data_IF_598564944203
#
_entry.id   IF_598564944203
#
_cell.length_a   1.000
_cell.length_b   1.000
_cell.length_c   1.000
_cell.angle_alpha   90.00
_cell.angle_beta   90.00
_cell.angle_gamma   90.00
#
_symmetry.space_group_name_H-M   'P 1'
#
loop_
_entity.id
_entity.type
_entity.pdbx_description
1 polymer ?
#
# COMPACT_ATOMS: atom_id res chain seq x y z
N UNK A 1 -17.68 -1.19 -11.87
CA UNK A 1 -16.12 -0.80 -11.54
C UNK A 1 -16.71 0.46 -10.23
N UNK A 2 -16.45 -0.55 -9.19
CA UNK A 2 -16.87 0.11 -7.80
C UNK A 2 -15.62 1.27 -7.66
N UNK A 3 -16.86 2.69 -7.70
CA UNK A 3 -16.02 3.89 -7.31
C UNK A 3 -16.68 3.85 -5.48
N UNK A 4 -15.75 3.97 -5.02
CA UNK A 4 -15.50 4.16 -3.24
C UNK A 4 -14.88 3.15 -2.03
N UNK A 5 -14.14 2.48 -2.83
CA UNK A 5 -13.74 1.68 -1.46
C UNK A 5 -12.53 2.34 -0.86
N UNK A 6 -11.84 3.43 -1.05
CA UNK A 6 -11.12 4.17 -0.15
C UNK A 6 -9.90 4.03 0.23
N UNK A 7 -9.57 2.38 -0.34
CA UNK A 7 -8.18 1.98 -0.71
C UNK A 7 -8.33 0.91 -2.36
N UNK A 8 -7.18 0.23 -2.56
CA UNK A 8 -6.96 -0.53 -3.75
C UNK A 8 -6.02 -1.35 -2.76
N UNK A 9 -5.91 -2.66 -2.88
CA UNK A 9 -5.20 -4.02 -2.68
C UNK A 9 -5.66 -4.77 -4.35
N UNK A 10 -4.03 -5.23 -4.75
CA UNK A 10 -3.55 -5.94 -5.37
C UNK A 10 -2.40 -7.04 -5.11
N UNK A 11 -2.94 -8.17 -6.01
CA UNK A 11 -1.16 -9.10 -6.14
C UNK A 11 -0.47 -8.81 -7.43
N UNK A 12 0.63 -8.28 -6.84
CA UNK A 12 1.79 -8.08 -7.84
C UNK A 12 2.77 -9.34 -8.06
N UNK A 13 3.19 -9.34 -9.37
CA UNK A 13 4.38 -10.62 -9.60
C UNK A 13 5.13 -10.04 -10.84
N UNK A 14 6.25 -10.30 -10.21
CA UNK A 14 7.81 -9.34 -11.02
C UNK A 14 7.73 -10.30 -12.56
N UNK A 15 7.94 -9.78 -13.73
CA UNK A 15 7.98 -10.64 -15.14
C UNK A 15 9.00 -10.95 -15.68
N UNK A 16 9.98 -11.11 -16.32
CA UNK A 16 11.06 -11.64 -16.70
C UNK A 16 10.47 -11.87 -18.05
N UNK A 17 10.61 -11.43 -19.50
CA UNK A 17 10.65 -11.97 -20.51
C UNK A 17 9.35 -12.87 -20.37
N UNK A 18 7.96 -11.98 -20.63
CA UNK A 18 6.82 -12.90 -19.84
C UNK A 18 6.55 -13.77 -19.18
N UNK A 19 7.72 -14.13 -18.49
CA UNK A 19 7.19 -15.11 -17.60
C UNK A 19 7.49 -14.96 -15.88
N UNK A 20 6.64 -15.28 -15.03
CA UNK A 20 7.23 -15.35 -13.68
C UNK A 20 8.16 -15.37 -13.15
N UNK A 21 8.85 -14.14 -12.23
CA UNK A 21 10.57 -14.30 -11.90
C UNK A 21 10.09 -14.96 -10.35
N UNK A 22 10.57 -15.59 -9.92
CA UNK A 22 11.00 -16.52 -8.64
C UNK A 22 11.10 -15.37 -7.70
N UNK A 23 10.74 -15.27 -6.35
CA UNK A 23 10.84 -13.99 -5.34
C UNK A 23 11.15 -14.40 -4.12
N UNK A 24 10.78 -15.85 -3.77
CA UNK A 24 10.72 -16.72 -2.77
C UNK A 24 10.08 -16.58 -2.38
N UNK A 25 8.89 -15.68 -1.72
CA UNK A 25 8.34 -15.33 -0.78
C UNK A 25 7.56 -16.16 0.34
N UNK A 26 7.56 -16.11 1.42
CA UNK A 26 6.84 -17.18 2.28
C UNK A 26 5.39 -16.97 2.38
N UNK A 27 4.75 -17.03 0.84
CA UNK A 27 3.08 -17.30 0.74
C UNK A 27 2.72 -18.44 0.32
N UNK A 28 1.24 -18.53 0.24
CA UNK A 28 0.27 -17.63 1.05
C UNK A 28 0.75 -17.82 2.77
N UNK A 29 0.47 -16.52 3.42
CA UNK A 29 0.66 -16.49 4.70
C UNK A 29 -0.55 -15.79 5.50
N UNK A 30 -0.86 -16.93 6.54
CA UNK A 30 -2.39 -16.32 7.46
C UNK A 30 -2.14 -14.92 8.39
N UNK A 31 -2.05 -14.30 7.96
CA UNK A 31 -1.53 -12.89 9.13
C UNK A 31 -2.70 -12.30 9.25
N UNK A 32 -3.58 -12.89 10.48
CA UNK A 32 -5.26 -12.30 11.39
C UNK A 32 -5.28 -10.62 10.95
N UNK A 33 -6.47 -10.63 10.70
CA UNK A 33 -6.61 -8.96 10.54
C UNK A 33 -6.65 -7.94 11.57
N UNK A 34 -6.76 -8.63 12.94
CA UNK A 34 -6.68 -7.73 14.00
C UNK A 34 -4.40 -7.83 14.15
N UNK A 35 -3.74 -8.45 13.69
CA UNK A 35 -2.95 -8.51 14.45
C UNK A 35 -1.99 -7.60 13.02
N UNK A 36 -2.52 -7.57 11.86
CA UNK A 36 -2.34 -6.34 11.06
C UNK A 36 -2.91 -4.76 11.01
N UNK A 37 -4.18 -4.92 11.76
CA UNK A 37 -4.84 -3.49 12.68
C UNK A 37 -3.74 -3.10 13.24
N UNK A 38 -3.26 -3.73 14.32
CA UNK A 38 -2.22 -2.98 15.43
C UNK A 38 -1.27 -3.04 14.56
N UNK A 39 -0.38 -3.64 13.88
CA UNK A 39 1.03 -3.54 12.73
C UNK A 39 0.69 -1.73 12.18
N UNK A 40 -0.47 -2.10 11.55
CA UNK A 40 -0.76 -0.34 11.10
C UNK A 40 -1.09 0.71 11.64
N UNK A 41 -1.52 0.48 12.88
CA UNK A 41 -2.25 1.12 14.25
C UNK A 41 -0.31 2.03 14.59
N UNK A 42 0.62 0.98 14.76
CA UNK A 42 1.78 1.69 15.22
C UNK A 42 3.03 2.11 14.27
N UNK A 43 2.42 2.22 13.15
CA UNK A 43 3.38 2.75 12.03
C UNK A 43 2.91 4.65 12.23
N UNK A 44 3.60 4.61 11.95
CA UNK A 44 4.28 6.39 12.39
C UNK A 44 5.42 6.99 12.05
N UNK A 45 5.52 8.17 11.19
CA UNK A 45 6.53 9.06 10.76
C UNK A 45 6.78 10.30 10.89
N UNK A 46 8.38 11.07 11.17
CA UNK A 46 8.28 12.15 11.43
C UNK A 46 8.17 13.45 10.37
N UNK A 47 7.36 14.38 11.10
CA UNK A 47 7.25 15.30 9.56
C UNK A 47 8.28 15.79 9.67
N UNK A 48 9.17 17.13 9.16
CA UNK A 48 10.03 18.10 9.58
C UNK A 48 9.33 19.27 9.02
N UNK A 49 8.73 20.31 10.07
CA UNK A 49 7.78 21.47 9.44
C UNK A 49 8.50 22.22 8.54
N UNK A 50 7.92 23.50 7.94
CA UNK A 50 8.44 24.00 6.71
C UNK A 50 9.14 25.55 7.61
N UNK A 51 8.66 25.73 8.82
CA UNK A 51 9.24 26.48 9.65
C UNK A 51 9.59 25.97 11.22
N UNK A 52 10.12 26.99 12.10
CA UNK A 52 11.24 26.65 13.36
C UNK A 52 9.88 26.19 14.15
N UNK A 53 9.16 25.18 14.11
CA UNK A 53 8.78 24.16 14.57
C UNK A 53 9.04 23.13 15.26
N UNK A 54 9.03 22.34 16.18
CA UNK A 54 9.54 20.77 16.48
C UNK A 54 8.97 20.03 15.37
N UNK A 55 9.76 18.59 15.53
CA UNK A 55 9.28 17.03 14.79
C UNK A 55 8.48 17.07 15.22
N UNK A 56 7.48 16.49 14.38
CA UNK A 56 5.90 16.62 14.72
C UNK A 56 6.02 14.41 14.63
N UNK A 57 5.64 13.12 15.62
CA UNK A 57 4.90 12.54 14.90
C UNK A 57 3.76 12.48 14.38
N UNK A 58 3.43 11.62 13.25
CA UNK A 58 1.98 11.58 12.63
C UNK A 58 1.93 9.99 11.91
N UNK A 59 0.76 9.45 12.29
CA UNK A 59 0.52 8.58 12.17
C UNK A 59 0.47 7.98 10.49
N UNK A 60 0.98 6.88 9.71
CA UNK A 60 1.05 6.49 8.62
C UNK A 60 -0.32 6.37 7.98
N UNK A 61 -1.34 5.63 8.79
CA UNK A 61 -2.73 5.54 8.61
C UNK A 61 -3.64 6.04 9.41
N UNK A 62 -5.31 6.12 9.38
CA UNK A 62 -5.71 6.68 10.26
C UNK A 62 -7.29 5.35 10.80
N UNK A 63 -7.39 5.30 11.76
CA UNK A 63 -8.42 4.54 12.11
C UNK A 63 -9.42 3.77 11.04
N UNK A 64 -9.47 4.57 10.37
CA UNK A 64 -10.77 4.40 9.31
C UNK A 64 -10.08 3.87 8.40
N UNK A 65 -8.75 4.44 7.74
CA UNK A 65 -7.99 3.12 7.04
C UNK A 65 -7.62 2.03 7.30
N UNK A 66 -7.33 2.17 8.16
CA UNK A 66 -6.78 0.56 9.32
C UNK A 66 -7.83 -0.16 9.08
N UNK A 67 -8.94 0.05 9.91
CA UNK A 67 -10.34 -1.00 9.58
C UNK A 67 -10.75 -0.99 8.66
N UNK A 68 -10.35 -0.76 6.93
CA UNK A 68 -10.74 -1.34 5.92
C UNK A 68 -9.16 -2.32 5.42
N UNK A 69 -8.12 -1.69 5.42
CA UNK A 69 -6.66 -2.12 4.55
C UNK A 69 -6.56 -3.53 5.52
N UNK A 70 -6.90 -3.51 7.07
CA UNK A 70 -5.94 -4.54 7.79
C UNK A 70 -6.74 -6.24 7.02
N UNK A 71 -8.49 -5.98 7.27
CA UNK A 71 -8.91 -7.34 6.20
C UNK A 71 -8.63 -7.75 4.67
N UNK A 72 -8.53 -6.19 3.97
CA UNK A 72 -7.76 -6.87 2.75
C UNK A 72 -7.15 -7.33 2.79
N UNK A 73 -6.12 -6.64 3.03
CA UNK A 73 -4.60 -7.26 3.05
C UNK A 73 -4.63 -8.70 3.75
N UNK A 74 -5.12 -8.74 4.46
CA UNK A 74 -4.89 -10.19 5.32
C UNK A 74 -5.89 -11.21 4.31
N UNK A 75 -6.83 -10.94 3.70
CA UNK A 75 -7.11 -11.69 2.76
C UNK A 75 -6.38 -11.72 1.21
N UNK A 76 -5.34 -10.68 1.12
CA UNK A 76 -4.67 -10.72 0.04
C UNK A 76 -3.41 -11.38 0.27
N UNK A 77 -2.86 -11.60 1.54
CA UNK A 77 -1.29 -12.38 2.00
C UNK A 77 -1.81 -13.73 1.97
N UNK A 78 -3.28 -13.59 2.40
CA UNK A 78 -3.61 -15.45 2.27
C UNK A 78 -4.15 -16.33 0.85
N UNK A 79 -3.89 -15.43 0.17
CA UNK A 79 -3.94 -15.62 -1.39
C UNK A 79 -3.01 -15.51 -2.50
N UNK A 80 -1.67 -14.87 -2.11
CA UNK A 80 -0.98 -14.72 -2.48
C UNK A 80 0.18 -15.84 -2.66
N UNK A 81 0.82 -16.32 -3.68
CA UNK A 81 1.90 -17.30 -4.13
C UNK A 81 2.87 -17.15 -4.05
N UNK A 82 4.00 -17.81 -3.68
CA UNK A 82 5.82 -17.80 -3.35
C UNK A 82 6.06 -16.53 -4.44
N UNK A 83 5.60 -16.36 -5.26
CA UNK A 83 6.30 -15.10 -6.25
C UNK A 83 5.34 -14.00 -6.51
N UNK A 84 4.53 -14.20 -5.69
CA UNK A 84 3.53 -12.67 -5.41
C UNK A 84 3.93 -11.66 -4.45
N UNK A 85 3.78 -10.76 -4.43
CA UNK A 85 3.29 -9.45 -2.70
C UNK A 85 2.19 -8.61 -3.16
N UNK A 86 1.69 -8.13 -2.42
CA UNK A 86 0.59 -7.56 -1.94
C UNK A 86 1.14 -6.10 -1.86
N UNK A 87 0.51 -5.49 -3.16
CA UNK A 87 0.36 -3.97 -3.55
C UNK A 87 -1.16 -3.44 -2.70
N UNK A 88 -0.42 -2.38 -1.85
CA UNK A 88 -1.50 -1.75 -1.52
C UNK A 88 -1.58 0.03 -1.64
N UNK A 89 -2.89 0.79 -2.24
CA UNK A 89 -2.85 2.22 -2.09
C UNK A 89 -4.02 2.75 -1.47
N UNK A 90 -3.70 3.33 0.05
CA UNK A 90 -4.60 3.79 1.03
C UNK A 90 -5.04 5.28 0.46
N UNK A 91 -6.28 5.75 0.43
CA UNK A 91 -6.51 6.98 0.27
C UNK A 91 -7.28 7.78 1.61
N UNK A 92 -6.85 8.65 1.93
CA UNK A 92 -7.55 9.65 3.24
C UNK A 92 -7.62 10.75 2.42
N UNK A 93 -9.16 11.37 2.84
CA UNK A 93 -9.85 12.61 2.46
C UNK A 93 -9.76 13.55 3.68
N UNK A 94 -8.78 14.66 3.49
CA UNK A 94 -8.70 15.35 4.71
C UNK A 94 -9.73 16.03 4.52
N UNK A 95 -10.72 16.19 5.59
CA UNK A 95 -12.05 17.32 5.45
C UNK A 95 -11.83 18.57 5.92
N UNK A 96 -11.20 19.17 4.94
CA UNK A 96 -10.76 20.95 4.68
C UNK A 96 -12.67 21.75 4.43
N UNK A 97 -12.54 22.63 4.84
CA UNK A 97 -14.11 23.30 4.74
C UNK A 97 -13.94 23.86 3.49
N UNK A 98 -12.99 23.81 2.60
CA UNK A 98 -12.78 24.53 1.79
C UNK A 98 -12.37 23.87 0.15
N UNK A 99 -11.52 22.29 0.54
CA UNK A 99 -10.16 21.97 -0.57
C UNK A 99 -10.43 20.39 -0.26
N UNK A 100 -10.98 19.58 -1.27
CA UNK A 100 -10.65 18.01 -0.58
C UNK A 100 -9.26 18.11 -1.03
N UNK A 101 -8.44 18.11 0.27
CA UNK A 101 -6.95 17.11 -0.42
C UNK A 101 -7.07 15.79 0.02
N UNK A 102 -6.75 14.90 -1.06
CA UNK A 102 -6.80 13.41 -0.75
C UNK A 102 -5.17 13.19 -0.33
N UNK A 103 -4.69 12.43 0.24
CA UNK A 103 -3.67 11.94 0.78
C UNK A 103 -3.65 10.45 0.31
N UNK A 104 -2.72 9.61 -0.23
CA UNK A 104 -2.28 8.70 -1.06
C UNK A 104 -1.11 8.36 0.04
N UNK A 105 -1.21 7.15 0.75
CA UNK A 105 -0.07 5.97 1.30
C UNK A 105 0.03 4.84 0.41
N UNK A 106 0.98 4.59 0.00
CA UNK A 106 1.22 3.26 -1.27
C UNK A 106 2.56 2.65 -0.80
N UNK A 107 1.91 1.45 -0.55
CA UNK A 107 3.40 0.17 -0.55
C UNK A 107 2.96 -1.17 -0.98
N UNK A 108 3.75 -1.57 -0.52
CA UNK A 108 4.24 -3.24 -0.76
C UNK A 108 4.26 -4.29 0.37
N UNK A 109 3.96 -5.43 0.55
CA UNK A 109 3.64 -5.84 2.04
C UNK A 109 4.22 -7.31 1.20
N UNK A 110 5.31 -8.23 1.81
CA UNK A 110 5.12 -9.98 2.07
C UNK A 110 5.95 -10.06 2.94
N UNK A 111 5.90 -11.17 2.68
CA UNK A 111 6.61 -12.42 3.91
C UNK A 111 7.83 -12.95 3.34
N UNK A 112 9.39 -12.78 3.50
CA UNK A 112 10.56 -13.33 3.05
C UNK A 112 10.79 -14.63 3.49
N UNK A 113 11.73 -15.20 2.99
CA UNK A 113 11.47 -16.40 3.59
C UNK A 113 12.48 -17.09 4.69
N UNK A 114 12.51 -15.92 5.53
CA UNK A 114 12.86 -16.49 6.84
C UNK A 114 11.76 -15.95 7.73
N UNK A 115 9.90 -15.90 7.39
CA UNK A 115 9.35 -15.83 7.23
C UNK A 115 9.17 -13.97 8.37
N UNK A 116 10.17 -13.54 7.74
CA UNK A 116 9.77 -12.15 8.49
C UNK A 116 9.12 -11.58 7.69
N UNK A 117 7.16 -11.18 8.47
CA UNK A 117 6.39 -9.45 7.66
C UNK A 117 7.77 -8.15 7.29
N UNK A 118 7.24 -7.91 5.78
CA UNK A 118 8.24 -6.61 5.34
C UNK A 118 6.98 -5.42 4.79
N UNK A 119 7.25 -4.74 4.95
CA UNK A 119 6.39 -3.34 3.99
C UNK A 119 7.58 -2.33 3.99
N UNK A 120 7.31 -2.24 1.94
CA UNK A 120 8.43 -1.22 1.29
C UNK A 120 6.99 -0.20 0.84
N UNK A 121 7.38 1.00 1.71
CA UNK A 121 6.48 2.50 1.55
C UNK A 121 7.13 3.15 -0.09
N UNK A 122 6.51 2.68 -1.06
CA UNK A 122 6.68 4.00 -2.19
C UNK A 122 6.19 5.67 -2.00
N UNK A 123 4.79 5.74 -0.63
CA UNK A 123 4.41 7.01 -0.85
C UNK A 123 4.29 6.90 0.73
N UNK A 124 3.99 7.88 1.24
CA UNK A 124 3.57 8.27 2.85
C UNK A 124 2.90 9.41 3.14
N UNK A 125 1.36 9.62 3.35
CA UNK A 125 0.60 10.64 2.87
C UNK A 125 1.11 11.79 2.29
N UNK A 126 1.48 11.65 0.62
CA UNK A 126 1.59 12.11 -0.10
C UNK A 126 -0.01 13.09 -0.65
N UNK A 127 0.11 14.42 -0.58
CA UNK A 127 -0.55 14.96 -1.20
C UNK A 127 -1.00 14.81 -2.65
N UNK A 128 -1.69 14.60 -3.07
CA UNK A 128 -2.80 14.71 -4.91
C UNK A 128 -3.51 16.05 -4.74
N UNK A 129 -3.47 16.41 -6.17
CA UNK A 129 -4.83 17.36 -6.14
C UNK A 129 -5.28 16.14 -7.18
N UNK A 130 -6.87 16.54 -6.99
CA UNK A 130 -7.69 15.62 -7.51
C UNK A 130 -8.02 16.10 -8.70
N UNK A 131 -7.50 17.88 -9.58
CA UNK A 131 -7.05 17.74 -10.62
C UNK A 131 -6.01 17.26 -11.42
N UNK A 132 -5.07 17.24 -10.78
CA UNK A 132 -3.90 15.96 -11.24
C UNK A 132 -4.21 14.60 -11.49
N UNK A 133 -4.99 14.08 -11.83
CA UNK A 133 -5.66 12.94 -11.44
C UNK A 133 -5.00 11.45 -12.31
N UNK A 134 -4.48 10.71 -11.50
CA UNK A 134 -3.57 10.24 -11.49
C UNK A 134 -4.22 9.26 -12.93
N UNK A 135 -3.57 9.28 -14.31
CA UNK A 135 -4.31 8.50 -15.57
C UNK A 135 -3.76 7.21 -14.89
N UNK A 136 -5.07 6.50 -14.69
CA UNK A 136 -4.58 4.94 -14.52
C UNK A 136 -4.25 4.90 -15.53
N UNK A 137 -3.05 3.79 -15.39
CA UNK A 137 -2.20 3.21 -15.98
C UNK A 137 -1.49 3.94 -17.03
N UNK A 138 -0.49 3.88 -16.26
CA UNK A 138 1.03 4.10 -17.03
C UNK A 138 2.54 4.42 -16.51
N UNK A 139 2.43 5.29 -15.40
CA UNK A 139 3.88 5.99 -14.76
C UNK A 139 4.55 5.04 -13.78
N UNK A 140 3.61 4.01 -13.61
CA UNK A 140 4.41 2.97 -12.91
C UNK A 140 5.90 1.96 -13.45
N UNK A 141 6.60 3.17 -14.28
CA UNK A 141 7.65 2.27 -15.06
C UNK A 141 8.71 2.89 -15.36
N UNK A 142 8.71 3.98 -14.42
CA UNK A 142 10.09 4.47 -14.43
C UNK A 142 10.99 4.52 -12.71
N UNK A 143 11.38 3.16 -13.00
CA UNK A 143 12.49 2.29 -12.41
C UNK A 143 12.81 1.13 -12.41
N UNK A 144 11.59 0.35 -12.73
CA UNK A 144 12.29 -0.87 -13.12
C UNK A 144 12.07 -1.30 -14.68
N UNK A 145 12.98 -1.79 -15.20
CA UNK A 145 12.91 -2.32 -16.96
C UNK A 145 12.51 -3.57 -16.78
N UNK A 146 11.26 -3.68 -16.08
CA UNK A 146 11.23 -5.48 -15.31
C UNK A 146 9.39 -5.34 -15.40
N UNK A 147 8.81 -5.81 -16.41
CA UNK A 147 7.35 -6.18 -15.79
C UNK A 147 6.62 -6.26 -15.04
N UNK A 148 5.30 -5.86 -14.87
CA UNK A 148 5.03 -6.54 -13.16
C UNK A 148 3.82 -6.79 -13.92
N UNK A 149 3.00 -7.94 -13.28
CA UNK A 149 2.04 -8.39 -14.05
C UNK A 149 0.99 -8.26 -12.53
N UNK A 150 -0.36 -7.70 -12.29
CA UNK A 150 -1.35 -7.28 -11.50
C UNK A 150 -2.35 -7.92 -11.85
N UNK A 151 -2.79 -8.76 -10.35
CA UNK A 151 -4.11 -9.21 -10.42
C UNK A 151 -4.94 -8.81 -8.88
N UNK A 152 -6.55 -8.88 -9.19
CA UNK A 152 -7.28 -8.63 -8.67
C UNK A 152 -7.63 -10.17 -8.12
N UNK A 153 -7.81 -10.13 -6.34
CA UNK A 153 -8.39 -11.35 -5.56
C UNK A 153 -9.74 -11.26 -5.35
N UNK A 154 -10.51 -12.56 -5.42
CA UNK A 154 -11.65 -12.77 -5.23
C UNK A 154 -11.88 -12.49 -3.98
#
# INVERSE_FOLDING_TARGET
MNKDSGFIVKLQQKMKDGRPVAQSYSHPADIGTENLAWFFNDLSYMTTPRLLSDSEERPVFQNREINRLAPAVSRALKNADATQRVHFTSFNYSRGLLFQKRRITQGTLFVDAGGNFNIDFSWINQEVNLDDQPKGRSEFNQGDSIGVAESDFP
#
